data_IF_645799430606
#
_entry.id   IF_645799430606
#
_cell.length_a   1.000
_cell.length_b   1.000
_cell.length_c   1.000
_cell.angle_alpha   90.00
_cell.angle_beta   90.00
_cell.angle_gamma   90.00
#
_symmetry.space_group_name_H-M   'P 1'
#
loop_
_entity.id
_entity.type
_entity.pdbx_description
1 polymer ?
#
# COMPACT_ATOMS: atom_id res chain seq x y z
N UNK A 1 -12.50 5.67 20.81
CA UNK A 1 -12.91 6.12 19.90
C UNK A 1 -14.17 5.27 19.33
N UNK A 2 -15.45 5.44 18.30
CA UNK A 2 -16.05 5.05 17.95
C UNK A 2 -15.78 3.66 17.39
N UNK A 3 -16.75 2.42 17.28
CA UNK A 3 -16.39 1.01 16.61
C UNK A 3 -16.38 1.17 15.17
N UNK A 4 -16.78 1.89 14.61
CA UNK A 4 -16.31 2.57 12.71
C UNK A 4 -15.64 2.99 12.82
N UNK A 5 -15.36 3.81 13.30
CA UNK A 5 -13.67 4.32 12.87
C UNK A 5 -12.64 3.48 13.11
N UNK A 6 -12.44 2.21 13.68
CA UNK A 6 -11.68 1.56 13.92
C UNK A 6 -12.06 0.52 12.72
N UNK A 7 -13.09 0.14 12.15
CA UNK A 7 -13.39 -0.78 10.86
C UNK A 7 -13.11 0.00 9.55
N UNK A 8 -13.27 1.14 9.27
CA UNK A 8 -12.83 2.22 8.57
C UNK A 8 -11.24 2.31 8.59
N UNK A 9 -10.32 2.53 9.44
CA UNK A 9 -9.58 2.37 9.90
C UNK A 9 -8.29 1.24 9.63
N UNK A 10 -8.67 0.49 9.71
CA UNK A 10 -8.14 -1.10 9.12
C UNK A 10 -8.68 -1.23 7.82
N UNK A 11 -10.13 -1.27 7.08
CA UNK A 11 -10.14 -0.98 5.81
C UNK A 11 -8.88 -0.37 4.73
N UNK A 12 -9.08 0.90 5.34
CA UNK A 12 -8.05 1.63 4.55
C UNK A 12 -6.35 1.21 4.95
N UNK A 13 -6.08 0.72 5.89
CA UNK A 13 -4.81 -0.03 6.35
C UNK A 13 -4.37 -1.62 5.14
N UNK A 14 -5.50 -2.04 5.32
CA UNK A 14 -5.05 -2.96 4.31
C UNK A 14 -5.83 -2.60 3.25
N UNK A 15 -6.22 -1.23 2.56
CA UNK A 15 -5.91 -1.00 0.79
C UNK A 15 -4.64 -0.29 0.78
N UNK A 16 -4.00 -0.15 2.30
CA UNK A 16 -2.86 0.99 1.87
C UNK A 16 -1.50 -0.16 1.45
N UNK A 17 -1.56 -1.68 2.10
CA UNK A 17 -0.78 -2.25 2.41
C UNK A 17 -0.62 -3.27 0.54
N UNK A 18 -2.08 -3.53 0.13
CA UNK A 18 -2.18 -3.96 -1.11
C UNK A 18 -1.85 -2.87 -1.94
N UNK A 19 -1.70 -1.54 -2.28
CA UNK A 19 -1.47 -0.83 -2.96
C UNK A 19 -0.18 -0.66 -2.86
N UNK A 20 0.84 -0.40 -1.75
CA UNK A 20 2.40 -0.75 -1.61
C UNK A 20 2.56 -1.51 -2.45
N UNK A 21 2.31 -2.98 -2.42
CA UNK A 21 2.50 -4.36 -3.02
C UNK A 21 2.33 -3.32 -4.50
N UNK A 22 1.13 -3.45 -5.23
CA UNK A 22 0.77 -2.96 -6.56
C UNK A 22 1.32 -2.28 -6.94
N UNK A 23 2.71 -1.46 -6.37
CA UNK A 23 3.17 -0.28 -6.87
C UNK A 23 4.87 -0.38 -6.81
N UNK A 24 4.76 -1.37 -6.33
CA UNK A 24 6.17 -1.90 -6.11
C UNK A 24 6.53 -3.07 -7.37
N UNK A 25 7.91 -2.83 -8.11
CA UNK A 25 8.49 -3.83 -9.03
C UNK A 25 7.68 -4.98 -9.19
N UNK A 26 7.65 -6.14 -8.22
CA UNK A 26 7.66 -7.64 -9.07
C UNK A 26 5.89 -7.58 -8.30
N UNK A 27 4.99 -6.56 -7.74
CA UNK A 27 3.60 -7.02 -7.49
C UNK A 27 3.32 -8.31 -6.01
N UNK A 28 4.54 -8.36 -5.41
CA UNK A 28 4.61 -9.55 -4.84
C UNK A 28 4.16 -9.20 -3.07
N UNK A 29 3.61 -10.37 -2.80
CA UNK A 29 3.12 -10.32 -1.44
C UNK A 29 4.47 -10.82 -0.45
N UNK A 30 5.12 -11.99 -1.39
CA UNK A 30 6.85 -12.31 -0.83
C UNK A 30 7.47 -11.25 -0.46
N UNK A 31 8.09 -10.71 -2.26
CA UNK A 31 8.93 -9.75 -1.55
C UNK A 31 8.38 -8.03 -0.46
N UNK A 32 7.22 -8.21 -0.78
CA UNK A 32 7.03 -6.93 0.46
C UNK A 32 7.61 -7.46 1.72
N UNK A 33 6.98 -8.77 1.95
CA UNK A 33 7.42 -9.30 3.46
C UNK A 33 8.79 -9.40 3.88
N UNK A 34 10.06 -9.92 2.65
CA UNK A 34 11.22 -9.83 2.76
C UNK A 34 11.69 -8.82 2.61
N UNK A 35 11.69 -7.34 2.02
CA UNK A 35 12.09 -6.51 1.51
C UNK A 35 11.33 -5.46 2.27
N UNK A 36 10.24 -4.86 2.05
CA UNK A 36 9.57 -4.03 3.28
C UNK A 36 9.49 -3.77 4.55
N UNK A 37 9.82 -5.07 5.14
CA UNK A 37 10.10 -4.76 6.69
C UNK A 37 11.34 -4.84 7.46
N UNK A 38 12.37 -5.14 6.56
CA UNK A 38 14.05 -4.90 6.85
C UNK A 38 13.84 -3.24 6.24
N UNK A 39 13.62 -2.80 5.68
CA UNK A 39 13.63 -1.61 5.14
C UNK A 39 12.56 -0.25 6.15
N UNK A 40 11.61 -0.72 6.58
CA UNK A 40 10.82 -0.37 7.80
C UNK A 40 11.43 -0.29 9.24
N UNK A 41 12.46 -1.17 9.23
CA UNK A 41 12.92 -1.66 10.45
C UNK A 41 14.25 -0.48 10.48
N UNK A 42 15.10 -0.31 9.56
CA UNK A 42 16.56 0.47 9.29
C UNK A 42 15.97 2.00 8.74
N UNK A 43 15.05 1.83 8.03
CA UNK A 43 14.36 3.79 7.69
C UNK A 43 13.64 4.62 8.15
N UNK A 44 12.76 3.41 8.56
CA UNK A 44 11.81 4.31 9.38
C UNK A 44 10.57 3.83 8.28
N UNK A 45 9.48 4.14 8.99
CA UNK A 45 8.03 3.89 7.76
C UNK A 45 7.90 4.19 6.50
N UNK A 46 8.21 6.00 6.68
CA UNK A 46 8.22 7.13 5.40
C UNK A 46 8.69 6.60 4.34
N UNK A 47 10.17 6.46 4.90
CA UNK A 47 11.28 6.07 3.73
C UNK A 47 10.72 4.77 3.08
N UNK A 48 10.47 3.58 3.81
CA UNK A 48 9.90 2.26 3.42
C UNK A 48 8.81 2.31 2.27
N UNK A 49 7.42 3.57 2.76
CA UNK A 49 6.64 3.70 1.93
C UNK A 49 7.13 3.99 0.36
N UNK A 50 8.09 5.21 0.64
CA UNK A 50 8.35 5.80 -0.81
C UNK A 50 9.15 4.51 -1.55
N UNK A 51 9.99 4.21 -0.77
CA UNK A 51 11.24 3.70 -1.96
C UNK A 51 10.41 2.50 -2.41
N UNK A 52 9.83 1.24 -1.60
CA UNK A 52 9.16 -0.26 -2.22
C UNK A 52 7.79 0.28 -3.09
N UNK A 53 7.35 1.19 -2.85
CA UNK A 53 5.98 1.70 -3.87
C UNK A 53 6.52 2.53 -5.22
N UNK A 54 8.06 3.11 -5.19
CA UNK A 54 8.55 3.72 -6.02
C UNK A 54 8.07 5.39 -6.27
N UNK A 55 7.29 5.54 -5.22
CA UNK A 55 6.92 7.09 -5.13
C UNK A 55 8.24 7.88 -4.83
N UNK A 56 8.29 8.87 -5.42
CA UNK A 56 9.41 9.77 -5.16
C UNK A 56 9.53 10.62 -3.31
N UNK A 57 8.38 10.37 -2.98
CA UNK A 57 8.46 11.09 -1.60
C UNK A 57 6.98 10.73 -1.08
N UNK A 58 6.41 10.87 0.72
CA UNK A 58 5.16 10.23 1.05
C UNK A 58 4.07 11.42 0.71
N UNK A 59 4.13 12.29 0.40
CA UNK A 59 2.58 13.14 -0.42
C UNK A 59 2.94 12.61 -1.69
N UNK A 60 4.04 11.96 -2.70
CA UNK A 60 3.05 11.26 -3.90
C UNK A 60 2.80 10.46 -3.73
N UNK A 61 2.76 9.28 -2.71
CA UNK A 61 1.74 8.00 -2.46
C UNK A 61 0.89 8.51 -2.11
N UNK A 62 0.62 9.42 -0.84
CA UNK A 62 -0.73 9.67 -0.78
C UNK A 62 -1.64 10.50 -1.71
N UNK A 63 -1.40 11.22 -2.58
CA UNK A 63 -2.06 11.66 -3.85
C UNK A 63 -2.15 10.19 -4.65
N UNK A 64 -1.44 9.17 -4.99
CA UNK A 64 -1.99 8.23 -5.85
C UNK A 64 -2.82 7.41 -5.14
N UNK A 65 -2.26 6.82 -3.85
CA UNK A 65 -3.18 6.22 -2.83
C UNK A 65 -4.68 6.84 -2.59
N UNK A 66 -4.99 8.33 -2.73
CA UNK A 66 -6.36 8.53 -2.71
C UNK A 66 -7.03 8.79 -4.28
N UNK A 67 -5.95 8.89 -5.51
CA UNK A 67 -6.76 8.65 -6.85
C UNK A 67 -7.26 7.10 -6.73
N UNK A 68 -6.41 6.21 -6.35
CA UNK A 68 -6.76 4.97 -6.25
C UNK A 68 -7.66 4.82 -5.69
N UNK A 69 -8.33 5.29 -4.21
CA UNK A 69 -9.47 5.35 -3.46
C UNK A 69 -10.40 5.46 -4.31
N UNK A 70 -10.41 6.42 -5.55
CA UNK A 70 -11.99 6.84 -6.16
C UNK A 70 -11.67 6.28 -7.08
N UNK A 71 -11.38 5.04 -7.66
CA UNK A 71 -11.60 4.23 -8.54
C UNK A 71 -12.36 3.53 -7.94
N UNK A 72 -13.72 3.58 -8.97
CA UNK A 72 -14.83 2.08 -8.64
C UNK A 72 -14.14 0.56 -8.41
N UNK A 73 -15.40 -0.09 -7.57
CA UNK A 73 -15.13 -1.12 -6.88
C UNK A 73 -14.41 -2.22 -7.65
N UNK A 74 -15.07 -2.32 -9.42
CA UNK A 74 -14.47 -3.19 -10.11
C UNK A 74 -12.60 -3.23 -10.34
N UNK A 75 -12.38 -2.03 -10.26
CA UNK A 75 -11.07 -1.63 -11.02
C UNK A 75 -9.90 -2.03 -9.59
N UNK A 76 -10.40 -1.81 -8.22
CA UNK A 76 -10.10 -2.11 -6.97
C UNK A 76 -9.89 -3.46 -6.67
N UNK A 77 -10.64 -4.45 -7.24
CA UNK A 77 -10.79 -5.72 -7.37
C UNK A 77 -9.54 -6.32 -8.17
N UNK A 78 -9.69 -5.91 -9.61
CA UNK A 78 -9.20 -6.16 -10.57
C UNK A 78 -7.16 -5.87 -10.70
N UNK A 79 -7.40 -4.73 -9.77
CA UNK A 79 -5.87 -4.51 -9.30
C UNK A 79 -5.30 -5.69 -7.99
N UNK A 80 -6.52 -5.95 -6.68
CA UNK A 80 -6.13 -7.32 -6.27
C UNK A 80 -5.87 -8.54 -7.04
N UNK A 81 -6.45 -8.83 -8.09
CA UNK A 81 -6.33 -10.23 -8.73
C UNK A 81 -5.07 -9.67 -9.63
N UNK A 82 -4.44 -8.72 -9.90
CA UNK A 82 -3.26 -8.81 -10.31
C UNK A 82 -2.27 -8.76 -9.78
N UNK A 83 -1.64 -9.14 -8.42
CA UNK A 83 -1.22 -9.02 -6.91
C UNK A 83 -0.09 -9.96 -7.14
N UNK A 84 0.75 -10.49 -7.31
CA UNK A 84 1.77 -12.13 -6.53
C UNK A 84 1.61 -12.34 -5.59
N UNK A 85 2.02 -13.58 -5.06
CA UNK A 85 1.83 -14.61 -4.29
C UNK A 85 3.64 -13.88 -3.67
#
# INVERSE_FOLDING_TARGET
>A
MKSYHRNIAYDMGAWAIAFIIGESKGLSVSEFRDQFYPLLRDEGWEKAVSQFSGSRDLDHFYSRFNEFLQQSSQQQYEFLDSLQP
#
